data_IF_577134299025
#
_entry.id   IF_577134299025
#
_cell.length_a   1.000
_cell.length_b   1.000
_cell.length_c   1.000
_cell.angle_alpha   90.00
_cell.angle_beta   90.00
_cell.angle_gamma   90.00
#
_symmetry.space_group_name_H-M   'P 1'
#
loop_
_entity.id
_entity.type
_entity.pdbx_description
1 polymer ?
#
# COMPACT_ATOMS: atom_id res chain seq x y z
N UNK A 1 -8.12 8.48 19.10
CA UNK A 1 -8.27 9.37 18.46
C UNK A 1 -7.94 9.68 17.31
N UNK A 2 -7.82 8.33 16.43
CA UNK A 2 -7.02 8.34 14.84
C UNK A 2 -8.18 8.58 13.56
N UNK A 3 -9.57 8.03 13.47
CA UNK A 3 -10.51 7.96 12.81
C UNK A 3 -11.44 9.72 12.59
N UNK A 4 -11.34 10.45 13.56
CA UNK A 4 -12.45 11.52 14.05
C UNK A 4 -11.41 12.58 13.24
N UNK A 5 -10.05 12.60 13.78
CA UNK A 5 -9.17 13.54 13.21
C UNK A 5 -8.77 12.88 11.79
N UNK A 6 -8.61 11.81 11.06
CA UNK A 6 -8.52 11.80 9.76
C UNK A 6 -9.87 11.94 9.22
N UNK A 7 -11.22 12.01 9.67
CA UNK A 7 -12.25 12.17 8.84
C UNK A 7 -12.09 13.89 8.80
N UNK A 8 -11.95 14.78 9.61
CA UNK A 8 -11.78 16.04 9.92
C UNK A 8 -11.19 16.59 9.36
N UNK A 9 -9.70 16.22 8.72
CA UNK A 9 -8.49 16.19 7.64
C UNK A 9 -9.37 16.19 6.22
N UNK A 10 -9.78 14.62 6.13
CA UNK A 10 -10.39 14.40 4.74
C UNK A 10 -11.44 15.52 4.26
N UNK A 11 -12.30 16.22 4.84
CA UNK A 11 -13.17 17.18 5.14
C UNK A 11 -12.59 18.52 4.68
N UNK A 12 -11.54 18.77 5.16
CA UNK A 12 -10.48 19.60 5.10
C UNK A 12 -9.89 20.11 3.44
N UNK A 13 -9.37 18.94 3.36
CA UNK A 13 -8.77 19.13 2.03
C UNK A 13 -9.64 18.51 0.74
N UNK A 14 -11.17 18.11 0.95
CA UNK A 14 -12.41 18.34 -0.06
C UNK A 14 -12.52 19.66 -0.14
N UNK A 15 -12.90 20.32 0.85
CA UNK A 15 -12.99 21.48 0.90
C UNK A 15 -11.99 22.44 0.22
N UNK A 16 -11.14 22.52 0.46
CA UNK A 16 -10.06 23.20 -0.31
C UNK A 16 -10.14 23.02 -1.82
N UNK A 17 -10.38 21.44 -2.45
CA UNK A 17 -10.50 21.10 -3.69
C UNK A 17 -12.03 21.66 -4.38
N UNK A 18 -12.98 21.65 -3.58
CA UNK A 18 -14.32 22.68 -4.14
C UNK A 18 -14.17 23.74 -4.05
N UNK A 19 -13.43 24.25 -3.22
CA UNK A 19 -13.25 25.85 -3.08
C UNK A 19 -11.89 26.23 -4.33
N UNK A 20 -11.08 25.46 -5.49
CA UNK A 20 -10.64 25.91 -6.19
C UNK A 20 -9.39 26.33 -5.86
N UNK A 21 -9.38 26.05 -4.37
CA UNK A 21 -7.87 26.34 -3.99
C UNK A 21 -6.26 25.47 -3.74
N UNK A 22 -6.75 24.41 -4.32
CA UNK A 22 -5.61 23.66 -4.79
C UNK A 22 -5.18 23.83 -7.10
N UNK A 23 -3.98 23.88 -6.36
CA UNK A 23 -3.07 23.67 -8.21
C UNK A 23 -3.18 22.28 -9.05
N UNK A 24 -3.44 23.08 -10.20
CA UNK A 24 -3.56 21.34 -10.88
C UNK A 24 -2.15 20.66 -11.08
N UNK A 25 -2.15 19.46 -11.00
CA UNK A 25 -0.83 18.63 -10.96
C UNK A 25 -0.66 18.95 -12.48
N UNK A 26 0.81 18.75 -12.48
CA UNK A 26 1.46 18.39 -13.38
C UNK A 26 1.71 17.50 -14.14
N UNK A 27 1.42 16.14 -13.88
CA UNK A 27 1.66 14.91 -14.09
C UNK A 27 -0.04 14.10 -13.59
N UNK A 28 -0.34 12.80 -14.79
CA UNK A 28 -1.21 11.95 -14.53
C UNK A 28 -1.38 11.49 -13.29
N UNK A 29 -2.58 11.00 -12.70
CA UNK A 29 -2.68 10.51 -11.49
C UNK A 29 -1.82 8.91 -11.86
N UNK A 30 -2.34 8.24 -13.14
CA UNK A 30 -1.81 7.00 -13.54
C UNK A 30 -0.35 7.17 -13.69
N UNK A 31 0.70 8.15 -13.80
CA UNK A 31 1.80 8.24 -13.72
C UNK A 31 2.46 7.90 -12.23
N UNK A 32 1.73 7.92 -11.53
CA UNK A 32 2.40 7.58 -9.99
C UNK A 32 3.22 6.14 -9.74
N UNK A 33 2.62 5.43 -10.20
CA UNK A 33 3.09 4.00 -10.47
C UNK A 33 4.42 3.70 -10.90
N UNK A 34 4.50 4.76 -11.98
CA UNK A 34 5.66 4.71 -12.55
C UNK A 34 6.94 5.63 -11.94
N UNK A 35 6.72 6.81 -11.01
CA UNK A 35 7.09 8.05 -10.37
C UNK A 35 7.90 7.41 -9.15
N UNK A 36 6.48 6.66 -8.63
CA UNK A 36 7.62 5.41 -7.27
C UNK A 36 8.58 4.50 -7.55
N UNK A 37 8.38 3.82 -8.82
CA UNK A 37 9.38 2.77 -9.67
C UNK A 37 10.57 3.53 -9.22
N UNK A 38 10.77 4.75 -10.21
CA UNK A 38 12.10 5.28 -10.75
C UNK A 38 12.39 6.24 -9.73
N UNK A 39 11.92 6.26 -8.39
CA UNK A 39 12.68 6.79 -7.18
C UNK A 39 13.16 5.38 -6.49
N UNK A 40 13.49 3.95 -6.90
CA UNK A 40 13.97 3.10 -6.59
C UNK A 40 13.01 1.95 -5.84
N UNK A 41 11.69 2.48 -5.90
CA UNK A 41 10.76 1.42 -4.82
C UNK A 41 10.21 0.46 -5.58
N UNK A 42 10.64 -0.68 -4.45
CA UNK A 42 9.78 -2.07 -5.09
C UNK A 42 7.81 -2.10 -4.83
N UNK A 43 7.75 -1.69 -5.48
CA UNK A 43 6.22 -1.10 -5.04
C UNK A 43 5.39 -2.92 -4.98
N UNK A 44 4.76 -2.74 -4.09
CA UNK A 44 3.79 -3.88 -3.56
C UNK A 44 2.16 -3.29 -4.09
N UNK A 45 1.90 -3.63 -4.67
CA UNK A 45 0.30 -3.33 -4.70
C UNK A 45 -0.64 -3.83 -3.64
N UNK A 46 -2.31 -3.19 -3.77
CA UNK A 46 -2.91 -3.85 -3.29
C UNK A 46 -3.12 -5.80 -3.75
N UNK A 47 -2.97 -5.95 -4.86
CA UNK A 47 -2.75 -7.41 -4.89
C UNK A 47 -2.27 -7.82 -4.33
N UNK A 48 -1.03 -7.67 -4.29
CA UNK A 48 0.51 -8.32 -3.99
C UNK A 48 0.29 -8.15 -2.40
N UNK A 49 -0.36 -7.00 -1.79
CA UNK A 49 -0.78 -7.02 -0.60
C UNK A 49 -1.65 -8.04 0.54
N UNK A 50 -2.94 -8.46 -1.01
CA UNK A 50 -3.66 -9.12 -0.46
C UNK A 50 -3.19 -10.74 -0.64
N UNK A 51 -2.32 -11.01 -1.35
CA UNK A 51 -1.13 -12.07 -1.72
C UNK A 51 -0.61 -12.22 -0.01
N UNK A 52 0.42 -11.34 0.10
CA UNK A 52 1.29 -11.52 1.61
C UNK A 52 -0.04 -11.74 2.30
N UNK A 53 -1.30 -11.04 2.55
CA UNK A 53 -2.09 -11.41 3.57
C UNK A 53 -2.71 -13.32 3.65
N UNK A 54 -2.76 -13.18 2.39
CA UNK A 54 -3.86 -14.97 2.72
C UNK A 54 -2.45 -15.56 2.86
N UNK A 55 -0.92 -15.92 2.41
CA UNK A 55 -0.07 -16.69 2.88
C UNK A 55 0.54 -16.53 4.07
N UNK A 56 0.36 -15.60 4.97
CA UNK A 56 0.55 -15.24 6.18
C UNK A 56 -0.61 -15.96 7.28
N UNK A 57 -1.48 -15.79 6.64
CA UNK A 57 -3.08 -16.49 7.46
C UNK A 57 -2.81 -18.27 7.09
N UNK A 58 -2.88 -18.50 5.69
CA UNK A 58 -2.28 -20.11 5.67
C UNK A 58 -0.99 -20.71 6.49
N UNK A 59 0.04 -20.06 6.59
CA UNK A 59 0.91 -20.62 7.37
C UNK A 59 0.71 -20.41 8.82
N UNK A 60 -0.67 -19.73 9.36
CA UNK A 60 -0.62 -19.66 10.84
C UNK A 60 -1.68 -21.10 10.73
N UNK A 61 -2.61 -21.13 9.84
CA UNK A 61 -3.57 -22.15 9.67
C UNK A 61 -3.32 -23.53 10.73
N UNK A 62 -2.06 -24.31 10.24
CA UNK A 62 -2.00 -25.48 10.47
C UNK A 62 -1.09 -25.65 12.13
N UNK A 63 -0.63 -24.37 12.87
CA UNK A 63 -0.67 -24.32 14.10
C UNK A 63 -1.19 -23.79 15.17
N UNK A 64 -2.87 -23.67 14.35
CA UNK A 64 -3.95 -23.04 14.71
C UNK A 64 -3.65 -21.55 15.26
N UNK A 65 -3.00 -21.10 14.63
CA UNK A 65 -3.06 -19.36 14.29
C UNK A 65 -3.73 -18.61 13.45
N UNK A 66 -4.05 -17.28 14.40
CA UNK A 66 -4.96 -16.70 13.13
C UNK A 66 -3.79 -16.44 11.66
N UNK A 67 -2.68 -16.10 12.05
CA UNK A 67 -1.71 -15.87 11.30
C UNK A 67 0.11 -16.42 11.59
N UNK A 68 0.81 -16.36 10.68
CA UNK A 68 2.32 -16.20 11.08
C UNK A 68 3.37 -15.00 10.12
N UNK A 69 3.62 -13.64 11.07
CA UNK A 69 4.17 -12.65 10.20
C UNK A 69 4.93 -12.86 9.58
N UNK A 70 5.33 -12.44 8.59
CA UNK A 70 6.89 -12.50 7.74
C UNK A 70 7.48 -11.42 8.38
N UNK A 71 8.35 -11.45 8.40
CA UNK A 71 9.79 -10.59 9.38
C UNK A 71 10.37 -10.19 8.57
N UNK A 72 10.83 -10.23 7.26
CA UNK A 72 11.72 -9.71 6.04
C UNK A 72 11.02 -9.64 5.19
N UNK A 73 11.76 -8.84 4.25
CA UNK A 73 11.21 -7.79 2.87
C UNK A 73 11.17 -8.84 1.99
N UNK A 74 11.82 -9.87 1.57
CA UNK A 74 12.32 -10.94 0.65
C UNK A 74 10.85 -11.83 0.99
N UNK A 75 10.78 -12.14 1.98
CA UNK A 75 9.30 -12.86 2.50
C UNK A 75 8.16 -12.02 1.83
N UNK A 76 7.93 -11.08 2.50
CA UNK A 76 7.12 -10.01 1.55
C UNK A 76 7.00 -10.00 -0.06
N UNK A 77 8.16 -9.63 -0.24
CA UNK A 77 8.13 -9.81 -2.08
C UNK A 77 8.06 -10.78 -2.63
N UNK A 78 8.22 -12.03 -1.95
CA UNK A 78 7.95 -13.76 -2.35
C UNK A 78 6.70 -13.97 -2.38
N UNK A 79 5.46 -13.48 -1.52
CA UNK A 79 4.73 -13.61 -1.23
C UNK A 79 3.73 -12.67 -2.55
N UNK A 80 4.15 -11.68 -2.32
CA UNK A 80 3.65 -10.86 -3.33
C UNK A 80 3.76 -11.18 -5.04
N UNK A 81 4.72 -12.37 -4.68
CA UNK A 81 4.97 -12.35 -6.51
C UNK A 81 5.64 -11.90 -7.08
N UNK A 82 6.33 -11.29 -6.23
CA UNK A 82 7.90 -10.45 -7.25
C UNK A 82 8.73 -10.87 -7.75
N UNK A 83 9.27 -11.00 -8.84
CA UNK A 83 10.61 -11.43 -9.25
C UNK A 83 12.14 -11.19 -8.37
N UNK A 84 12.68 -11.93 -7.92
CA UNK A 84 13.92 -11.89 -7.11
C UNK A 84 14.81 -10.49 -7.74
N UNK A 85 15.07 -10.26 -6.70
CA UNK A 85 16.76 -9.24 -7.95
C UNK A 85 17.79 -9.96 -7.22
N UNK A 86 18.78 -10.07 -8.62
CA UNK A 86 19.51 -10.98 -8.12
C UNK A 86 21.08 -10.03 -7.43
#
# INVERSE_FOLDING_TARGET
MNRICGQETAEAVLRDYVDGALTAPATSRDDVGAIVTDRGARRIDLDGWKAIDAAEKTAGKSAGRRRVKFVSITEFEAAAGMESVQ
#
